data_IF_077455658865
#
_entry.id   IF_077455658865
#
_cell.length_a   1.000
_cell.length_b   1.000
_cell.length_c   1.000
_cell.angle_alpha   90.00
_cell.angle_beta   90.00
_cell.angle_gamma   90.00
#
_symmetry.space_group_name_H-M   'P 1'
#
loop_
_entity.id
_entity.type
_entity.pdbx_description
1 polymer ?
#
# COMPACT_ATOMS: atom_id res chain seq x y z
N UNK A 1 -56.43 50.89 -37.71
CA UNK A 1 -57.93 51.08 -37.26
C UNK A 1 -57.35 49.65 -36.59
N UNK A 2 -57.84 49.47 -34.91
CA UNK A 2 -57.91 50.73 -33.53
C UNK A 2 -57.32 50.09 -32.08
N UNK A 3 -57.16 50.77 -31.75
CA UNK A 3 -56.20 50.68 -30.09
C UNK A 3 -57.41 50.12 -29.08
N UNK A 4 -56.68 49.08 -27.87
CA UNK A 4 -56.86 49.72 -26.89
C UNK A 4 -55.68 49.20 -26.03
N UNK A 5 -55.29 49.99 -24.84
CA UNK A 5 -53.96 49.41 -23.73
C UNK A 5 -54.83 49.95 -22.65
N UNK A 6 -54.13 49.11 -21.43
CA UNK A 6 -54.24 49.96 -19.65
C UNK A 6 -54.58 48.61 -18.69
N UNK A 7 -54.37 48.27 -17.57
CA UNK A 7 -52.99 48.64 -16.60
C UNK A 7 -53.48 48.22 -15.47
N UNK A 8 -52.69 47.76 -14.74
CA UNK A 8 -52.46 48.32 -13.05
C UNK A 8 -51.56 46.39 -12.35
N UNK A 9 -50.80 46.35 -11.59
CA UNK A 9 -50.57 47.74 -10.67
C UNK A 9 -48.96 47.18 -10.34
N UNK A 10 -48.20 48.01 -9.91
CA UNK A 10 -47.57 48.48 -8.57
C UNK A 10 -46.76 47.63 -7.21
N UNK A 11 -46.13 47.58 -6.93
CA UNK A 11 -45.03 48.80 -7.06
C UNK A 11 -43.37 48.19 -6.09
N UNK A 12 -42.46 48.94 -5.86
CA UNK A 12 -41.38 48.01 -5.79
C UNK A 12 -40.83 47.97 -4.13
N UNK A 13 -39.47 47.36 -3.57
CA UNK A 13 -38.51 48.31 -2.76
C UNK A 13 -37.02 47.68 -2.43
N UNK A 14 -36.38 48.87 -3.52
CA UNK A 14 -35.11 49.44 -3.00
C UNK A 14 -35.19 50.21 -2.25
N UNK A 15 -34.75 50.07 -0.51
CA UNK A 15 -33.86 51.49 0.05
C UNK A 15 -33.03 51.02 1.00
N UNK A 16 -31.71 51.52 0.89
CA UNK A 16 -30.77 51.85 1.40
C UNK A 16 -30.53 51.75 2.97
N UNK A 17 -30.11 51.36 4.47
CA UNK A 17 -29.20 52.21 5.40
C UNK A 17 -28.16 51.38 5.62
N UNK A 18 -27.08 52.16 5.94
CA UNK A 18 -26.12 52.20 6.93
C UNK A 18 -26.23 53.61 7.41
N UNK A 19 -25.72 54.51 8.88
CA UNK A 19 -24.37 53.43 9.52
C UNK A 19 -24.70 54.08 10.73
N UNK A 20 -23.67 53.30 11.68
CA UNK A 20 -23.29 53.79 12.97
C UNK A 20 -24.08 53.06 14.30
N UNK A 21 -22.84 52.57 15.62
CA UNK A 21 -22.98 52.80 16.65
C UNK A 21 -22.48 51.32 17.58
N UNK A 22 -21.35 51.16 17.85
CA UNK A 22 -21.01 49.94 19.23
C UNK A 22 -20.79 50.79 19.77
N UNK A 23 -20.74 50.64 21.16
CA UNK A 23 -20.58 51.64 22.59
C UNK A 23 -19.22 50.69 22.85
N UNK A 24 -18.62 51.32 23.57
CA UNK A 24 -17.25 51.28 23.92
C UNK A 24 -17.31 50.11 25.14
N UNK A 25 -16.19 49.91 25.15
CA UNK A 25 -15.81 48.54 26.41
C UNK A 25 -14.08 49.05 26.99
N UNK A 26 -14.26 49.84 27.85
CA UNK A 26 -12.57 50.49 28.51
C UNK A 26 -12.14 49.02 29.37
N UNK A 27 -11.15 48.76 29.36
CA UNK A 27 -9.46 48.63 29.94
C UNK A 27 -9.54 47.44 30.63
N UNK A 28 -8.49 46.15 30.58
CA UNK A 28 -7.56 45.98 30.90
C UNK A 28 -7.17 45.24 31.86
N UNK A 29 -6.37 43.99 31.35
CA UNK A 29 -5.66 43.41 32.37
C UNK A 29 -4.85 42.04 31.65
N UNK A 30 -3.60 41.80 31.50
CA UNK A 30 -2.58 41.05 30.94
C UNK A 30 -2.59 40.49 29.81
N UNK A 31 -1.68 40.77 29.26
CA UNK A 31 -1.15 39.51 27.69
C UNK A 31 -1.07 38.38 28.37
N UNK A 32 -1.08 37.52 26.99
CA UNK A 32 -1.23 37.67 25.64
C UNK A 32 -1.72 36.79 24.64
N UNK A 33 -1.37 37.23 23.69
CA UNK A 33 -2.62 36.75 21.90
C UNK A 33 -2.72 35.69 21.30
N UNK A 34 -3.90 34.99 21.07
CA UNK A 34 -4.12 34.23 19.73
C UNK A 34 -5.39 34.83 19.53
N UNK A 35 -5.35 35.37 18.19
CA UNK A 35 -6.33 36.23 17.39
C UNK A 35 -6.67 35.10 16.51
N UNK A 36 -8.17 34.53 16.62
CA UNK A 36 -9.01 34.07 15.61
C UNK A 36 -9.61 34.85 14.56
N UNK A 37 -8.72 34.32 13.23
CA UNK A 37 -8.60 35.77 12.08
C UNK A 37 -9.28 33.99 11.21
N UNK A 38 -10.88 33.73 10.94
CA UNK A 38 -11.15 33.77 9.91
C UNK A 38 -11.33 34.48 8.68
N UNK A 39 -10.32 33.93 7.96
CA UNK A 39 -10.33 35.07 6.39
C UNK A 39 -10.27 34.10 5.32
N UNK A 40 -11.28 34.48 4.64
CA UNK A 40 -11.35 33.40 3.31
C UNK A 40 -10.09 34.06 2.48
N UNK A 41 -9.24 33.34 1.59
CA UNK A 41 -8.86 33.33 0.98
C UNK A 41 -8.82 32.84 -0.72
N UNK A 42 -8.90 34.05 -1.65
CA UNK A 42 -9.40 33.75 -2.91
C UNK A 42 -8.46 32.41 -4.00
N UNK A 43 -9.44 31.61 -4.96
CA UNK A 43 -8.96 30.19 -5.37
C UNK A 43 -7.79 30.63 -6.40
N UNK A 44 -6.31 30.44 -6.21
CA UNK A 44 -5.44 30.24 -7.41
C UNK A 44 -5.61 28.65 -8.00
N UNK A 45 -5.97 28.22 -9.34
CA UNK A 45 -5.73 26.46 -9.26
C UNK A 45 -4.23 26.48 -9.47
N UNK A 46 -3.79 25.82 -8.33
CA UNK A 46 -2.40 24.84 -8.44
C UNK A 46 -2.99 23.53 -9.42
N UNK A 47 -2.43 23.55 -10.12
CA UNK A 47 -2.74 22.47 -11.06
C UNK A 47 -2.00 21.32 -10.71
N UNK A 48 -2.39 20.00 -10.25
CA UNK A 48 -1.79 18.60 -9.77
C UNK A 48 -0.62 18.45 -11.24
N UNK A 49 0.54 18.29 -9.94
CA UNK A 49 1.94 17.59 -11.38
C UNK A 49 1.33 16.34 -11.63
N UNK A 50 1.31 15.68 -12.46
CA UNK A 50 1.07 13.91 -12.84
C UNK A 50 2.59 13.76 -12.61
N UNK A 51 2.52 12.76 -11.27
CA UNK A 51 2.95 11.83 -10.63
C UNK A 51 2.74 10.02 -11.37
N UNK A 52 2.18 10.61 -12.76
CA UNK A 52 2.14 9.40 -13.80
C UNK A 52 2.99 8.91 -14.72
N UNK A 53 4.39 8.83 -14.34
CA UNK A 53 4.76 8.25 -15.13
C UNK A 53 6.26 7.30 -14.36
N UNK A 54 5.99 5.89 -14.26
CA UNK A 54 6.56 5.17 -14.08
C UNK A 54 8.00 5.09 -15.11
N UNK A 55 9.19 5.60 -14.01
CA UNK A 55 10.48 5.47 -15.39
C UNK A 55 10.54 3.77 -15.10
N UNK A 56 10.64 3.70 -16.53
CA UNK A 56 10.43 2.47 -17.23
C UNK A 56 11.89 1.62 -17.00
N UNK A 57 13.00 2.25 -16.38
CA UNK A 57 14.52 1.73 -16.49
C UNK A 57 14.93 1.70 -14.86
N UNK A 58 13.85 1.12 -14.22
CA UNK A 58 14.06 0.25 -12.82
C UNK A 58 14.40 -1.33 -12.51
N UNK A 59 14.26 -1.66 -14.19
CA UNK A 59 14.17 -3.24 -14.00
C UNK A 59 15.16 -3.95 -14.57
N UNK A 60 16.02 -4.30 -14.49
CA UNK A 60 17.40 -5.34 -15.07
C UNK A 60 17.81 -6.59 -14.60
N UNK A 61 16.84 -6.71 -13.41
CA UNK A 61 17.09 -7.88 -12.52
C UNK A 61 15.86 -8.87 -12.09
N UNK A 62 14.60 -8.82 -13.33
CA UNK A 62 13.34 -9.74 -12.44
C UNK A 62 13.01 -10.56 -13.73
N UNK A 63 13.87 -10.50 -14.90
CA UNK A 63 13.51 -11.91 -15.77
C UNK A 63 13.88 -13.14 -15.43
N UNK A 64 14.70 -13.86 -14.16
CA UNK A 64 14.71 -15.46 -13.57
C UNK A 64 13.89 -15.29 -12.81
N UNK A 65 12.69 -14.99 -12.26
CA UNK A 65 11.87 -15.63 -11.54
C UNK A 65 10.85 -16.29 -11.85
N UNK A 66 11.13 -16.49 -12.92
CA UNK A 66 9.86 -17.12 -13.72
C UNK A 66 10.04 -18.83 -14.29
N UNK A 67 10.56 -19.36 -13.58
CA UNK A 67 10.71 -20.86 -14.22
C UNK A 67 10.61 -21.97 -13.18
N UNK A 68 9.87 -22.52 -12.92
CA UNK A 68 9.04 -24.21 -12.12
C UNK A 68 8.27 -24.62 -12.08
N UNK A 69 7.70 -24.66 -13.71
CA UNK A 69 5.99 -25.62 -13.61
C UNK A 69 6.23 -26.55 -12.62
N UNK A 70 5.23 -27.42 -11.82
CA UNK A 70 4.81 -28.59 -11.78
C UNK A 70 4.64 -29.59 -12.99
N UNK A 71 4.99 -31.10 -12.59
CA UNK A 71 3.93 -31.65 -13.54
C UNK A 71 3.50 -32.69 -12.40
N UNK A 72 2.16 -33.42 -12.37
CA UNK A 72 1.75 -34.14 -11.48
C UNK A 72 2.01 -35.57 -12.00
N UNK A 73 1.36 -36.41 -11.21
CA UNK A 73 1.45 -38.33 -11.30
C UNK A 73 0.65 -38.96 -10.72
N UNK A 74 -0.65 -39.45 -11.39
CA UNK A 74 -1.61 -39.79 -10.96
C UNK A 74 -1.17 -41.40 -10.53
N UNK A 75 -1.39 -41.83 -9.47
CA UNK A 75 -1.02 -43.65 -8.94
C UNK A 75 -2.53 -44.09 -9.08
N UNK A 76 -3.23 -44.47 -9.47
CA UNK A 76 -4.18 -45.43 -9.39
C UNK A 76 -3.80 -46.53 -8.04
N UNK A 77 -4.43 -46.86 -7.01
CA UNK A 77 -4.09 -47.35 -6.06
C UNK A 77 -5.19 -48.42 -5.79
N UNK A 78 -5.05 -49.99 -6.38
CA UNK A 78 -6.42 -50.95 -5.81
C UNK A 78 -6.38 -51.70 -4.58
N UNK A 79 -7.83 -51.36 -3.95
CA UNK A 79 -8.28 -51.43 -3.06
C UNK A 79 -7.91 -53.00 -2.32
N UNK A 80 -7.59 -52.91 -1.28
CA UNK A 80 -7.66 -53.98 0.14
C UNK A 80 -7.63 -53.45 1.48
N UNK A 81 -8.39 -54.34 1.65
CA UNK A 81 -9.27 -53.97 3.07
C UNK A 81 -7.98 -54.52 4.10
N UNK A 82 -7.63 -53.49 4.89
CA UNK A 82 -7.21 -54.38 6.24
C UNK A 82 -7.75 -52.53 6.97
N UNK A 83 -7.91 -52.90 7.88
CA UNK A 83 -8.91 -52.35 9.26
C UNK A 83 -7.65 -51.55 9.93
N UNK A 84 -6.81 -50.51 9.82
CA UNK A 84 -5.83 -49.91 10.12
C UNK A 84 -6.64 -49.30 11.81
N UNK A 85 -6.33 -49.14 12.52
CA UNK A 85 -6.79 -48.23 13.56
C UNK A 85 -6.13 -46.67 13.53
N UNK A 86 -7.10 -45.86 13.07
CA UNK A 86 -6.94 -44.23 12.42
C UNK A 86 -6.02 -44.06 14.11
N UNK A 87 -5.09 -44.41 13.85
CA UNK A 87 -4.34 -42.82 14.77
C UNK A 87 -4.26 -41.63 14.26
N UNK A 88 -5.27 -40.52 14.67
CA UNK A 88 -5.38 -39.41 14.44
C UNK A 88 -4.36 -38.66 14.57
N UNK A 89 -3.30 -38.91 14.02
CA UNK A 89 -2.11 -37.90 14.07
C UNK A 89 -2.60 -36.33 13.86
N UNK A 90 -2.90 -35.62 15.04
CA UNK A 90 -3.64 -34.17 14.85
C UNK A 90 -2.09 -34.32 14.60
N UNK A 91 -1.74 -33.19 13.13
CA UNK A 91 -0.90 -32.74 12.87
C UNK A 91 -0.62 -31.42 13.80
N UNK A 92 0.23 -31.39 14.84
CA UNK A 92 0.56 -30.52 15.53
C UNK A 92 1.12 -29.02 14.52
N UNK A 93 0.60 -28.26 14.03
CA UNK A 93 0.54 -27.14 13.28
C UNK A 93 2.00 -26.24 14.09
N UNK A 94 3.02 -26.51 13.77
CA UNK A 94 4.02 -25.97 14.25
C UNK A 94 3.43 -24.51 14.78
N UNK A 95 3.83 -23.99 15.48
CA UNK A 95 3.98 -22.58 16.23
C UNK A 95 4.24 -21.37 15.38
N UNK A 96 3.47 -20.97 15.12
CA UNK A 96 3.78 -19.76 14.02
C UNK A 96 4.91 -19.12 14.11
N UNK A 97 5.30 -19.04 12.72
CA UNK A 97 6.98 -19.00 13.06
C UNK A 97 7.05 -17.51 13.95
N UNK A 98 6.63 -16.64 14.37
CA UNK A 98 6.55 -15.70 14.49
C UNK A 98 6.17 -15.61 16.28
N UNK A 99 6.86 -14.96 17.17
CA UNK A 99 6.49 -14.69 18.79
C UNK A 99 6.13 -13.17 18.73
N UNK A 100 5.03 -13.04 19.00
CA UNK A 100 4.12 -11.59 18.92
C UNK A 100 5.04 -10.61 20.37
N UNK A 101 5.22 -11.79 21.29
CA UNK A 101 5.93 -11.63 22.36
C UNK A 101 7.12 -10.99 22.68
N UNK A 102 7.63 -11.44 21.86
CA UNK A 102 9.63 -11.29 21.37
C UNK A 102 9.61 -9.89 22.34
N UNK A 103 10.24 -9.41 23.25
CA UNK A 103 10.62 -8.28 23.75
C UNK A 103 11.71 -7.26 22.42
N UNK A 104 12.00 -7.66 21.72
CA UNK A 104 12.87 -7.14 20.39
C UNK A 104 11.77 -6.46 19.65
N UNK A 105 10.37 -7.22 19.40
CA UNK A 105 9.41 -6.49 18.89
C UNK A 105 8.48 -5.09 19.00
N UNK A 106 9.13 -4.49 20.26
CA UNK A 106 9.48 -3.07 20.93
C UNK A 106 10.37 -1.85 20.53
N UNK A 107 10.70 -2.57 20.00
CA UNK A 107 12.23 -1.37 19.38
C UNK A 107 11.79 -0.61 18.31
N UNK A 108 12.29 0.57 18.36
CA UNK A 108 12.08 1.79 17.31
C UNK A 108 13.13 1.61 16.84
N UNK A 109 12.87 1.05 15.61
CA UNK A 109 13.82 1.36 14.70
C UNK A 109 13.77 3.37 13.76
N UNK A 110 14.23 3.85 13.82
CA UNK A 110 15.33 5.02 13.41
C UNK A 110 15.08 4.99 12.21
N UNK A 111 15.50 4.28 11.51
CA UNK A 111 15.81 4.17 9.62
C UNK A 111 15.33 2.24 9.37
N UNK A 112 15.50 2.20 7.96
CA UNK A 112 15.67 0.99 7.99
C UNK A 112 17.07 1.02 7.03
N UNK A 113 17.74 -0.44 7.22
CA UNK A 113 18.30 -0.89 6.41
C UNK A 113 18.69 -2.62 6.49
N UNK A 114 19.97 -3.29 5.89
CA UNK A 114 19.77 -4.89 5.71
C UNK A 114 19.75 -5.06 6.93
N UNK A 115 20.44 -4.99 8.42
CA UNK A 115 20.30 -5.71 9.32
C UNK A 115 19.02 -5.62 9.56
N UNK A 116 18.47 -4.05 10.25
CA UNK A 116 17.08 -4.36 10.47
C UNK A 116 16.21 -5.07 9.79
N UNK A 117 16.03 -4.84 8.41
CA UNK A 117 15.07 -5.59 7.98
C UNK A 117 15.44 -6.75 7.72
N UNK A 118 16.42 -7.50 7.73
CA UNK A 118 17.43 -9.07 7.41
C UNK A 118 16.66 -10.03 8.45
N UNK A 119 17.00 -9.61 10.27
CA UNK A 119 16.87 -9.63 11.15
C UNK A 119 15.47 -9.98 11.41
N UNK A 120 14.24 -8.82 11.23
CA UNK A 120 12.68 -9.53 11.09
C UNK A 120 12.18 -10.30 9.97
N UNK A 121 12.90 -10.20 8.92
CA UNK A 121 12.84 -11.51 8.05
C UNK A 121 13.15 -12.77 8.62
N UNK A 122 14.19 -12.91 9.14
CA UNK A 122 14.85 -14.36 9.86
C UNK A 122 13.65 -14.33 10.62
N UNK A 123 12.99 -13.29 11.71
CA UNK A 123 12.54 -14.10 12.51
C UNK A 123 10.93 -14.29 12.42
N UNK A 124 10.35 -13.97 11.20
CA UNK A 124 9.49 -14.21 10.22
C UNK A 124 9.32 -15.34 9.63
N UNK A 125 10.81 -16.16 8.96
CA UNK A 125 10.90 -17.71 8.72
C UNK A 125 10.92 -16.88 7.26
N UNK A 126 11.03 -15.74 6.50
CA UNK A 126 11.22 -15.31 5.14
C UNK A 126 12.90 -16.10 4.70
N UNK A 127 13.40 -16.34 3.20
CA UNK A 127 13.86 -16.55 2.72
C UNK A 127 14.43 -14.72 2.48
N UNK A 128 15.60 -14.50 2.13
CA UNK A 128 15.91 -13.17 1.33
C UNK A 128 17.46 -13.51 0.70
N UNK A 129 18.10 -12.60 0.18
CA UNK A 129 19.07 -12.51 -0.78
C UNK A 129 19.68 -11.08 -0.77
N UNK A 130 20.47 -10.43 -0.66
CA UNK A 130 20.75 -9.14 -1.17
C UNK A 130 20.84 -8.67 -2.50
N UNK A 131 20.27 -7.19 -2.79
CA UNK A 131 20.25 -6.71 -4.55
C UNK A 131 20.63 -5.77 -4.52
N UNK A 132 20.80 -5.26 -5.27
CA UNK A 132 21.13 -3.86 -5.65
C UNK A 132 22.30 -3.09 -5.41
N UNK A 133 22.73 -2.04 -5.15
CA UNK A 133 23.59 -1.22 -5.04
C UNK A 133 23.99 -0.73 -3.51
N UNK A 134 25.45 -0.33 -3.18
CA UNK A 134 25.25 0.36 -2.23
C UNK A 134 24.65 1.46 -2.25
N UNK A 135 24.12 2.20 -2.81
CA UNK A 135 23.63 3.42 -3.37
C UNK A 135 21.73 3.45 -3.25
N UNK A 136 21.77 1.69 -3.90
CA UNK A 136 20.28 1.71 -4.31
C UNK A 136 20.31 0.11 -3.57
N UNK A 137 20.35 -0.12 -2.36
CA UNK A 137 20.11 -1.46 -1.35
C UNK A 137 18.48 -2.12 -1.62
N UNK A 138 18.58 -3.29 -2.29
CA UNK A 138 17.31 -4.27 -1.93
C UNK A 138 17.62 -5.54 -1.96
N UNK A 139 16.15 -6.37 -1.24
CA UNK A 139 16.21 -7.53 -1.05
C UNK A 139 15.10 -8.53 -2.17
N UNK A 140 15.57 -9.35 -2.36
CA UNK A 140 14.92 -10.49 -2.95
C UNK A 140 14.52 -11.42 -2.03
N UNK A 141 13.20 -11.25 -2.04
CA UNK A 141 12.75 -11.91 -0.73
C UNK A 141 11.33 -13.01 -1.01
N UNK A 142 11.28 -14.19 -0.23
CA UNK A 142 10.76 -15.33 -0.24
C UNK A 142 9.48 -15.46 0.97
N UNK A 143 8.88 -15.10 1.30
CA UNK A 143 7.82 -15.22 2.20
C UNK A 143 7.10 -16.26 2.65
N UNK A 144 6.83 -17.06 3.87
CA UNK A 144 6.58 -18.07 4.46
C UNK A 144 5.58 -19.03 3.33
N UNK A 145 4.62 -18.23 3.03
CA UNK A 145 3.36 -18.49 2.11
C UNK A 145 4.06 -18.79 0.72
N UNK A 146 5.25 -18.73 0.46
CA UNK A 146 6.06 -18.89 -1.21
C UNK A 146 5.78 -17.72 -2.24
N UNK A 147 5.33 -16.89 -1.99
CA UNK A 147 5.46 -15.67 -2.51
C UNK A 147 6.65 -15.02 -2.45
N UNK A 148 6.63 -14.53 -3.81
CA UNK A 148 8.28 -13.80 -3.71
C UNK A 148 7.84 -12.19 -4.10
N UNK A 149 8.84 -11.60 -3.49
CA UNK A 149 8.68 -9.68 -3.47
C UNK A 149 9.93 -9.37 -3.89
N UNK A 150 10.35 -8.08 -4.07
CA UNK A 150 11.68 -6.77 -4.02
C UNK A 150 11.04 -6.10 -2.56
N UNK A 151 12.21 -6.09 -2.21
CA UNK A 151 12.25 -5.07 -0.53
C UNK A 151 13.05 -4.15 -1.20
N UNK A 152 12.56 -3.06 -1.70
CA UNK A 152 13.86 -1.74 -2.20
C UNK A 152 13.71 -0.56 -1.32
N UNK A 153 14.89 -0.30 -0.89
CA UNK A 153 15.40 1.02 0.15
C UNK A 153 15.14 2.12 -0.60
N UNK A 154 14.70 3.27 0.00
CA UNK A 154 14.40 4.41 -0.33
C UNK A 154 14.94 5.75 0.64
N UNK A 155 14.78 6.30 -0.12
CA UNK A 155 15.42 8.13 1.03
C UNK A 155 16.86 7.46 1.68
N UNK A 156 17.78 7.08 1.21
CA UNK A 156 19.20 6.44 1.62
C UNK A 156 20.23 7.52 1.90
N UNK A 157 20.64 7.44 3.38
CA UNK A 157 21.60 8.46 3.35
C UNK A 157 23.11 7.49 4.16
N UNK A 158 24.16 8.37 3.55
CA UNK A 158 25.17 6.96 4.11
C UNK A 158 25.21 5.93 3.42
N UNK A 159 25.18 6.08 2.22
CA UNK A 159 25.67 5.02 1.10
C UNK A 159 24.49 3.96 1.29
N UNK A 160 23.35 4.17 1.71
CA UNK A 160 22.42 2.94 1.54
C UNK A 160 22.21 2.65 3.25
N UNK A 161 23.53 2.63 4.19
CA UNK A 161 22.94 2.59 5.66
C UNK A 161 21.94 2.52 6.54
N UNK A 162 21.05 4.06 5.97
CA UNK A 162 20.13 4.40 6.68
C UNK A 162 19.14 4.93 5.56
N UNK A 163 18.51 4.20 5.44
CA UNK A 163 17.13 4.82 4.61
C UNK A 163 15.76 4.74 5.41
N UNK A 164 15.15 6.11 5.27
CA UNK A 164 13.79 6.79 5.87
C UNK A 164 12.49 5.68 5.23
N UNK A 165 12.83 5.01 4.15
CA UNK A 165 11.72 4.43 3.32
C UNK A 165 11.86 2.85 2.81
N UNK A 166 10.77 1.81 2.64
CA UNK A 166 10.90 0.57 2.00
C UNK A 166 9.54 0.73 1.08
N UNK A 167 9.66 0.14 0.04
CA UNK A 167 8.90 0.41 -1.04
C UNK A 167 8.86 -1.71 -0.86
N UNK A 168 7.93 -2.57 -0.54
CA UNK A 168 7.39 -3.85 -0.83
C UNK A 168 7.23 -4.39 -2.03
N UNK A 169 7.42 -5.30 -3.06
CA UNK A 169 6.97 -5.44 -4.22
C UNK A 169 6.99 -6.47 -4.86
N UNK A 170 5.52 -7.02 -5.20
CA UNK A 170 5.03 -8.34 -5.93
C UNK A 170 4.67 -8.06 -7.28
N UNK A 171 5.43 -9.20 -8.14
CA UNK A 171 5.50 -8.59 -9.82
C UNK A 171 5.19 -10.24 -9.76
N UNK A 172 4.56 -10.67 -11.01
CA UNK A 172 3.83 -11.53 -11.84
C UNK A 172 3.90 -11.34 -13.15
N UNK A 173 4.22 -12.36 -14.28
CA UNK A 173 4.05 -12.46 -15.49
C UNK A 173 3.05 -12.13 -15.91
N UNK A 174 3.15 -11.51 -16.91
CA UNK A 174 1.39 -10.78 -17.58
C UNK A 174 0.60 -11.96 -18.22
N UNK A 175 0.01 -12.42 -17.91
CA UNK A 175 -1.23 -13.45 -18.48
C UNK A 175 -1.34 -13.28 -20.32
N UNK A 176 -1.84 -14.10 -20.45
CA UNK A 176 -1.66 -14.10 -21.71
C UNK A 176 -3.56 -14.65 -22.64
N UNK A 177 -4.01 -14.28 -23.69
CA UNK A 177 -5.24 -15.06 -24.14
C UNK A 177 -6.33 -14.18 -23.46
N UNK A 178 -7.59 -14.56 -22.76
CA UNK A 178 -8.72 -13.12 -22.42
C UNK A 178 -8.49 -13.03 -20.95
N UNK A 179 -7.85 -13.66 -20.66
CA UNK A 179 -7.15 -13.24 -18.81
C UNK A 179 -6.50 -12.18 -18.94
N UNK A 180 -5.49 -11.85 -19.95
CA UNK A 180 -4.96 -10.44 -19.90
C UNK A 180 -5.96 -8.97 -20.49
N UNK A 181 -7.01 -9.27 -21.31
CA UNK A 181 -8.25 -8.47 -21.31
C UNK A 181 -8.66 -8.14 -20.12
N UNK A 182 -9.02 -9.13 -19.07
CA UNK A 182 -9.62 -8.73 -17.70
C UNK A 182 -8.74 -8.24 -16.84
N UNK A 183 -7.88 -7.99 -16.75
CA UNK A 183 -6.65 -8.09 -15.85
C UNK A 183 -7.15 -6.65 -15.21
N UNK A 184 -7.20 -5.70 -16.01
CA UNK A 184 -7.29 -3.66 -15.61
C UNK A 184 -8.35 -4.17 -14.95
N UNK A 185 -9.72 -4.86 -14.94
CA UNK A 185 -10.88 -4.90 -13.93
C UNK A 185 -10.72 -5.06 -13.03
N UNK A 186 -9.65 -6.66 -13.25
CA UNK A 186 -9.49 -7.27 -11.97
C UNK A 186 -8.68 -6.70 -10.89
N UNK A 187 -7.57 -5.69 -11.45
CA UNK A 187 -6.61 -5.14 -10.46
C UNK A 187 -7.89 -4.46 -10.19
N UNK A 188 -8.73 -3.31 -10.30
CA UNK A 188 -9.36 -1.93 -10.17
C UNK A 188 -10.54 -3.23 -9.17
N UNK A 189 -11.41 -3.87 -9.05
CA UNK A 189 -11.85 -4.76 -8.18
C UNK A 189 -11.19 -5.16 -7.08
N UNK A 190 -9.74 -6.00 -7.50
CA UNK A 190 -8.53 -5.77 -6.26
C UNK A 190 -8.49 -4.21 -5.01
N UNK A 191 -8.35 -3.28 -5.37
CA UNK A 191 -8.29 -2.25 -5.31
C UNK A 191 -9.62 -1.73 -4.17
N UNK A 192 -10.48 -1.81 -4.90
CA UNK A 192 -12.15 -1.96 -4.19
C UNK A 192 -12.15 -2.32 -2.69
N UNK A 193 -11.62 -3.47 -2.76
CA UNK A 193 -11.61 -4.52 -1.44
C UNK A 193 -10.76 -4.63 -0.70
N UNK A 194 -9.46 -3.83 -1.36
CA UNK A 194 -8.38 -4.20 -0.33
C UNK A 194 -7.78 -2.53 -0.38
N UNK A 195 -7.50 -2.34 0.70
CA UNK A 195 -6.72 -0.48 0.77
C UNK A 195 -5.43 -0.63 1.33
N UNK A 196 -4.91 -1.48 2.03
CA UNK A 196 -3.41 -1.96 2.64
C UNK A 196 -2.33 -2.31 1.78
N UNK A 197 -2.18 -2.58 0.22
CA UNK A 197 -1.36 -2.61 -0.96
C UNK A 197 -1.96 -2.17 -2.18
N UNK A 198 -1.33 -1.55 -3.03
CA UNK A 198 -1.89 -1.24 -4.42
C UNK A 198 -1.82 -1.56 -5.33
N UNK A 199 -2.77 -2.52 -6.03
CA UNK A 199 -2.53 -3.00 -7.38
C UNK A 199 -2.13 -2.50 -8.68
N UNK A 200 -1.69 -2.72 -9.68
CA UNK A 200 -1.23 -1.97 -10.72
C UNK A 200 -0.84 -2.96 -11.72
N UNK A 201 -1.02 -2.36 -12.63
CA UNK A 201 -0.15 -2.75 -13.90
C UNK A 201 1.05 -1.95 -14.16
N UNK A 202 2.57 -2.66 -14.32
CA UNK A 202 3.43 -1.70 -15.47
C UNK A 202 3.71 -1.25 -16.60
N UNK A 203 4.22 -0.48 -17.45
CA UNK A 203 4.42 -0.16 -18.50
C UNK A 203 4.35 -1.55 -19.33
N UNK A 204 4.91 -2.70 -19.32
CA UNK A 204 4.80 -3.80 -20.12
C UNK A 204 3.33 -4.82 -19.63
N UNK A 205 2.72 -4.17 -18.93
CA UNK A 205 1.67 -5.26 -18.58
C UNK A 205 1.35 -6.60 -17.76
N UNK A 206 2.39 -6.14 -16.82
CA UNK A 206 2.39 -7.39 -15.44
C UNK A 206 1.53 -6.69 -14.34
N UNK A 207 0.88 -7.47 -14.10
CA UNK A 207 0.36 -7.15 -12.40
C UNK A 207 1.26 -7.13 -11.42
N UNK A 208 1.37 -6.01 -10.57
CA UNK A 208 1.98 -5.89 -9.48
C UNK A 208 1.37 -5.75 -8.12
N UNK A 209 1.83 -5.72 -7.13
CA UNK A 209 1.52 -5.05 -6.01
C UNK A 209 2.52 -4.90 -4.69
N UNK A 210 2.19 -3.35 -4.27
CA UNK A 210 2.90 -2.42 -3.60
C UNK A 210 2.79 -1.91 -2.31
N UNK A 211 3.32 -2.04 -1.47
CA UNK A 211 3.51 -1.53 -0.16
C UNK A 211 4.57 -0.61 0.19
N UNK A 212 4.65 0.58 0.17
CA UNK A 212 5.34 1.34 0.98
C UNK A 212 5.78 1.61 2.39
N UNK A 213 6.14 2.26 3.15
CA UNK A 213 6.30 2.26 5.09
C UNK A 213 8.14 3.01 5.21
N UNK A 214 7.48 4.09 5.87
CA UNK A 214 8.44 4.99 6.43
C UNK A 214 8.71 4.85 8.13
N UNK A 215 9.99 5.70 8.34
CA UNK A 215 10.33 5.41 9.57
C UNK A 215 10.96 6.53 9.84
N UNK A 216 10.52 7.95 9.63
CA UNK A 216 10.96 8.93 9.66
C UNK A 216 11.08 9.57 11.12
N UNK A 217 9.78 9.31 11.70
CA UNK A 217 9.67 9.65 13.36
C UNK A 217 9.52 8.11 14.44
N UNK A 218 10.54 6.83 13.65
CA UNK A 218 10.35 5.77 14.41
C UNK A 218 9.02 5.06 13.52
N UNK A 219 9.88 3.57 13.63
CA UNK A 219 8.94 2.41 13.63
C UNK A 219 9.45 1.50 13.98
N UNK A 220 7.91 0.69 14.89
CA UNK A 220 7.96 -0.29 15.59
C UNK A 220 8.36 -1.43 14.59
N UNK A 221 9.95 -2.25 14.89
CA UNK A 221 9.76 -3.26 14.90
C UNK A 221 9.19 -4.92 14.59
N UNK A 222 8.35 -4.90 15.08
CA UNK A 222 7.16 -5.51 15.43
C UNK A 222 6.04 -5.51 14.65
N UNK A 223 6.27 -3.81 14.09
CA UNK A 223 5.04 -3.76 13.12
C UNK A 223 5.72 -3.85 11.65
N UNK A 224 6.81 -3.88 11.79
CA UNK A 224 7.71 -4.03 10.43
C UNK A 224 7.78 -5.70 10.07
N UNK A 225 7.37 -6.85 11.02
CA UNK A 225 7.18 -8.44 11.09
C UNK A 225 5.47 -8.39 10.19
N UNK A 226 4.92 -7.76 10.88
CA UNK A 226 3.48 -7.62 10.45
C UNK A 226 2.65 -7.29 9.56
N UNK A 227 3.45 -5.90 8.79
CA UNK A 227 3.42 -4.94 7.78
C UNK A 227 3.92 -6.36 6.43
N UNK A 228 4.77 -7.22 6.80
CA UNK A 228 5.23 -8.02 5.96
C UNK A 228 4.91 -8.98 5.83
N UNK A 229 4.35 -10.08 7.09
CA UNK A 229 3.33 -10.47 6.59
C UNK A 229 2.16 -10.46 6.31
N UNK A 230 1.52 -9.33 6.48
CA UNK A 230 0.10 -9.11 5.86
C UNK A 230 0.54 -8.87 4.41
N UNK A 231 1.42 -8.05 3.70
CA UNK A 231 1.83 -7.70 2.38
C UNK A 231 2.03 -9.51 1.70
N UNK A 232 2.25 -10.75 2.51
CA UNK A 232 2.32 -11.65 1.94
C UNK A 232 1.06 -12.13 1.70
N UNK A 233 0.35 -12.42 2.72
CA UNK A 233 -1.14 -12.41 2.77
C UNK A 233 -1.55 -11.68 2.02
N UNK A 234 -1.74 -10.44 1.38
CA UNK A 234 -2.06 -9.74 0.43
C UNK A 234 -1.87 -10.17 -0.88
N UNK A 235 -0.78 -10.94 -1.14
CA UNK A 235 -0.22 -10.94 -2.34
C UNK A 235 -0.69 -12.67 -2.66
N UNK A 236 -1.14 -13.50 -1.53
CA UNK A 236 -1.48 -14.70 -2.05
C UNK A 236 -3.19 -14.74 -2.69
N UNK A 237 -3.80 -13.59 -2.16
CA UNK A 237 -5.27 -12.92 -2.64
C UNK A 237 -5.35 -12.17 -3.74
N UNK A 238 -3.85 -11.35 -4.07
CA UNK A 238 -3.65 -10.87 -5.40
C UNK A 238 -3.67 -12.15 -6.37
N UNK A 239 -2.57 -13.40 -5.99
CA UNK A 239 -2.36 -13.88 -6.87
C UNK A 239 -3.88 -14.92 -7.33
N UNK A 240 -4.75 -15.02 -6.29
CA UNK A 240 -6.25 -16.03 -7.00
C UNK A 240 -6.60 -15.17 -7.36
N UNK A 241 -6.97 -13.92 -6.82
CA UNK A 241 -8.33 -13.26 -7.51
C UNK A 241 -8.01 -12.01 -8.80
N UNK A 242 -7.11 -11.94 -8.99
CA UNK A 242 -6.07 -11.28 -10.19
C UNK A 242 -5.60 -12.21 -11.43
N UNK A 243 -4.62 -12.80 -11.07
CA UNK A 243 -3.86 -13.78 -11.55
C UNK A 243 -4.53 -15.39 -11.94
N UNK A 244 -5.07 -15.65 -10.84
CA UNK A 244 -5.94 -17.01 -11.54
C UNK A 244 -7.51 -16.81 -11.62
N UNK A 245 -7.57 -15.42 -11.27
CA UNK A 245 -9.04 -15.34 -12.16
C UNK A 245 -9.56 -16.01 -13.83
N UNK A 246 -10.48 -16.68 -13.70
CA UNK A 246 -10.11 -17.32 -14.95
C UNK A 246 -11.91 -16.95 -15.56
#
# INVERSE_FOLDING_TARGET
MRHCRLAGAASPLLLLRQPRGRPAAQRDARHGRFAALARRAPGLHRHARDFGRADGRIFPAAARLAAGAEPGTAVRLVASTALALAASSAGAQAPPPWNPAAPENRQVLSTFNYETVESVLTQIRAQFVRRGTAERPALDVTFPNRRRAAILFGNCERAGAACKAISIQALWNRPTGPAAARLPAAVQAFNQRYAFSRAYLTADGRPALQRYLTADFGFIRGNLAVNLLVFANQSDRFAAEVIAAR
#
